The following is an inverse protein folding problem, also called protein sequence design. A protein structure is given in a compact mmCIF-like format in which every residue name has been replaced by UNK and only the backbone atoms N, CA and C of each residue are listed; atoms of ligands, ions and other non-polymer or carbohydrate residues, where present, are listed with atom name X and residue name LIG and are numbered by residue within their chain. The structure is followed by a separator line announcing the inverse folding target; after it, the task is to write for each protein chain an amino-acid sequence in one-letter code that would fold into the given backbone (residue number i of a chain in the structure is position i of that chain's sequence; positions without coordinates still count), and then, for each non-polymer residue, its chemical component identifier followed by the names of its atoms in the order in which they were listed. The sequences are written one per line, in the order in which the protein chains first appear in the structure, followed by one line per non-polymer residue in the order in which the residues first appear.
data_IF_483197695000
#
_entry.id   IF_483197695000
#
_cell.length_a   1.000
_cell.length_b   1.000
_cell.length_c   1.000
_cell.angle_alpha   90.00
_cell.angle_beta   90.00
_cell.angle_gamma   90.00
#
_symmetry.space_group_name_H-M   'P 1'
#
loop_
_entity.id
_entity.type
_entity.pdbx_description
1 polymer ?
#
# COMPACT_ATOMS: atom_id res chain seq x y z
N UNK A 1 4.55 -96.99 22.61
CA UNK A 1 3.97 -97.41 21.28
C UNK A 1 3.16 -96.93 20.29
N UNK A 2 3.41 -96.92 19.83
CA UNK A 2 3.40 -96.79 17.76
C UNK A 2 2.31 -96.82 17.45
N UNK A 3 2.15 -96.09 16.22
CA UNK A 3 0.94 -96.12 15.51
C UNK A 3 -0.11 -94.94 15.56
N UNK A 4 0.27 -94.24 13.97
CA UNK A 4 0.24 -94.48 12.87
C UNK A 4 -0.85 -94.59 12.41
N UNK A 5 -1.34 -94.20 10.66
CA UNK A 5 -1.85 -94.60 9.71
C UNK A 5 -3.60 -94.16 9.44
N UNK A 6 -4.08 -93.05 9.26
CA UNK A 6 -3.99 -92.54 7.29
C UNK A 6 -5.49 -92.95 7.53
N UNK A 7 -6.39 -92.84 6.19
CA UNK A 7 -6.69 -91.87 5.09
C UNK A 7 -7.65 -91.49 4.51
N UNK A 8 -8.40 -90.71 4.11
CA UNK A 8 -9.66 -90.68 2.89
C UNK A 8 -11.02 -90.46 3.28
N UNK A 9 -11.78 -90.23 2.77
CA UNK A 9 -11.85 -89.16 1.55
C UNK A 9 -13.30 -88.68 1.46
N UNK A 10 -13.93 -87.56 1.10
CA UNK A 10 -14.91 -86.42 -0.04
C UNK A 10 -16.56 -86.86 0.72
N UNK A 11 -16.42 -85.70 0.30
CA UNK A 11 -18.31 -85.33 -0.12
C UNK A 11 -19.27 -84.37 0.49
N UNK A 12 -19.07 -83.01 -0.16
CA UNK A 12 -20.17 -81.86 -0.28
C UNK A 12 -20.95 -81.49 1.38
N UNK A 13 -20.30 -80.53 1.13
CA UNK A 13 -21.38 -78.72 1.10
C UNK A 13 -20.87 -77.89 1.77
N UNK A 14 -20.95 -76.43 1.10
CA UNK A 14 -20.22 -75.18 1.70
C UNK A 14 -21.95 -74.03 1.04
N UNK A 15 -22.11 -73.73 1.58
CA UNK A 15 -22.99 -72.14 1.20
C UNK A 15 -22.08 -71.29 1.29
N UNK A 16 -22.41 -70.85 -0.02
CA UNK A 16 -21.48 -69.59 -0.28
C UNK A 16 -21.37 -68.43 0.87
N UNK A 17 -20.83 -68.00 0.84
CA UNK A 17 -20.43 -66.19 1.28
C UNK A 17 -19.51 -65.60 0.59
N UNK A 18 -20.43 -64.95 -0.55
CA UNK A 18 -19.68 -63.61 -1.35
C UNK A 18 -19.36 -62.31 -0.35
N UNK A 19 -18.40 -62.45 -0.26
CA UNK A 19 -17.33 -61.23 0.60
C UNK A 19 -17.32 -60.15 -0.66
N UNK A 20 -18.15 -59.08 -0.84
CA UNK A 20 -17.30 -58.17 -1.90
C UNK A 20 -16.37 -57.21 -1.45
N UNK A 21 -15.23 -57.88 -2.02
CA UNK A 21 -14.00 -56.74 -1.97
C UNK A 21 -14.65 -55.30 -2.32
N UNK A 22 -14.72 -54.07 -1.20
CA UNK A 22 -15.08 -52.93 -1.93
C UNK A 22 -13.13 -52.54 -2.17
N UNK A 23 -12.76 -52.05 -2.75
CA UNK A 23 -11.78 -51.41 -3.61
C UNK A 23 -12.28 -50.00 -2.57
N UNK A 24 -11.76 -50.18 -1.60
CA UNK A 24 -11.46 -48.40 -0.87
C UNK A 24 -10.02 -47.33 -1.70
N UNK A 25 -10.54 -46.98 -3.15
CA UNK A 25 -9.83 -46.02 -3.36
C UNK A 25 -10.08 -44.98 -2.75
N UNK A 26 -8.55 -44.28 -2.18
CA UNK A 26 -8.02 -43.33 -0.99
C UNK A 26 -7.86 -42.59 -2.75
N UNK A 27 -8.87 -41.51 -3.12
CA UNK A 27 -8.16 -40.29 -3.61
C UNK A 27 -7.48 -39.30 -2.52
N UNK A 28 -6.23 -39.84 -3.22
CA UNK A 28 -5.25 -38.84 -2.53
C UNK A 28 -5.20 -37.57 -3.19
N UNK A 29 -6.24 -36.95 -1.71
CA UNK A 29 -6.03 -34.84 -1.89
C UNK A 29 -5.00 -34.30 -2.04
N UNK A 30 -4.55 -34.31 -3.66
CA UNK A 30 -3.61 -33.35 -3.80
C UNK A 30 -4.39 -31.95 -3.57
N UNK A 31 -3.65 -31.52 -2.55
CA UNK A 31 -3.68 -30.21 -2.01
C UNK A 31 -2.64 -29.30 -3.01
N UNK A 32 -3.53 -29.18 -3.70
CA UNK A 32 -2.51 -27.88 -4.99
C UNK A 32 -2.27 -26.61 -3.61
N UNK A 33 -0.89 -27.00 -3.63
CA UNK A 33 -0.32 -25.35 -2.50
C UNK A 33 -0.58 -24.68 -4.04
N UNK A 34 -1.31 -23.95 -3.50
CA UNK A 34 -1.73 -22.41 -4.46
C UNK A 34 -0.14 -21.85 -4.64
N UNK A 35 0.24 -22.00 -6.14
CA UNK A 35 1.88 -21.61 -6.03
C UNK A 35 1.83 -20.53 -5.88
N UNK A 36 2.87 -19.80 -5.17
CA UNK A 36 2.52 -18.46 -4.55
C UNK A 36 2.41 -17.73 -5.99
N UNK A 37 1.30 -16.45 -5.76
CA UNK A 37 1.21 -15.63 -6.76
C UNK A 37 2.39 -14.71 -7.57
N UNK A 38 2.30 -14.92 -8.51
CA UNK A 38 3.67 -13.96 -9.09
C UNK A 38 4.01 -12.42 -8.85
N UNK A 39 3.27 -11.49 -8.16
CA UNK A 39 3.59 -10.42 -7.26
C UNK A 39 3.56 -11.08 -6.04
N UNK A 40 3.32 -12.13 -5.17
CA UNK A 40 3.50 -11.84 -3.79
C UNK A 40 4.46 -11.93 -2.96
N UNK A 41 5.98 -12.37 -3.38
CA UNK A 41 7.25 -12.20 -3.35
C UNK A 41 8.20 -10.88 -3.25
N UNK A 42 7.18 -9.65 -2.47
CA UNK A 42 8.03 -8.55 -3.10
C UNK A 42 6.98 -7.24 -2.48
N UNK A 43 7.32 -6.14 -3.16
CA UNK A 43 6.12 -5.08 -3.14
C UNK A 43 6.15 -4.27 -4.48
N UNK A 44 5.16 -3.67 -4.93
CA UNK A 44 5.26 -2.73 -5.82
C UNK A 44 5.65 -1.20 -5.52
N UNK A 45 6.33 -0.74 -7.09
CA UNK A 45 6.80 1.02 -6.76
C UNK A 45 5.44 1.20 -8.17
N UNK A 46 4.63 2.06 -6.99
CA UNK A 46 4.02 3.52 -8.30
C UNK A 46 4.60 4.18 -8.64
N UNK A 47 4.88 4.43 -9.96
CA UNK A 47 5.82 5.86 -10.32
C UNK A 47 4.80 6.75 -11.09
N UNK A 48 4.71 8.09 -10.61
CA UNK A 48 3.83 8.84 -10.96
C UNK A 48 3.58 8.95 -12.82
N UNK A 49 5.10 8.73 -13.00
CA UNK A 49 5.42 9.15 -14.75
C UNK A 49 5.93 10.92 -14.73
N UNK A 50 6.00 11.25 -15.96
CA UNK A 50 6.52 12.71 -16.49
C UNK A 50 5.25 13.19 -17.16
N UNK A 51 4.44 13.93 -16.46
CA UNK A 51 3.38 14.87 -16.78
C UNK A 51 3.90 15.48 -17.64
N UNK A 52 3.05 15.02 -19.10
CA UNK A 52 2.92 15.89 -20.36
C UNK A 52 4.12 15.40 -20.90
N UNK A 53 4.77 14.37 -20.59
CA UNK A 53 5.78 13.47 -21.91
C UNK A 53 5.33 12.10 -21.48
N UNK A 54 4.84 11.32 -20.79
CA UNK A 54 4.13 10.01 -20.53
C UNK A 54 3.33 9.74 -19.19
N UNK A 55 2.68 8.60 -19.33
CA UNK A 55 2.13 8.16 -17.68
C UNK A 55 2.70 7.45 -16.97
N UNK A 56 2.23 7.33 -15.66
CA UNK A 56 3.02 6.77 -14.87
C UNK A 56 2.82 5.16 -15.18
N UNK A 57 3.86 4.17 -14.35
CA UNK A 57 3.93 2.74 -14.24
C UNK A 57 4.05 2.28 -13.07
N UNK A 58 3.71 0.74 -12.97
CA UNK A 58 4.15 0.06 -11.94
C UNK A 58 5.12 -1.21 -12.11
N UNK A 59 6.33 -0.41 -11.09
CA UNK A 59 7.48 -2.13 -10.70
C UNK A 59 7.32 -2.96 -9.92
N UNK A 60 7.82 -3.81 -9.70
CA UNK A 60 7.70 -4.94 -8.70
C UNK A 60 9.09 -5.21 -8.37
N UNK A 61 9.45 -5.29 -7.06
CA UNK A 61 10.28 -5.43 -6.07
C UNK A 61 10.24 -6.97 -5.94
N UNK A 62 11.40 -7.82 -6.79
CA UNK A 62 11.13 -9.55 -6.01
C UNK A 62 12.08 -9.75 -4.74
N UNK A 63 11.48 -9.96 -3.52
CA UNK A 63 12.71 -10.27 -2.57
C UNK A 63 13.91 -11.16 -2.96
N UNK A 64 13.79 -12.58 -3.73
CA UNK A 64 14.11 -13.82 -4.12
C UNK A 64 15.37 -13.09 -4.72
N UNK A 65 15.26 -12.34 -5.79
CA UNK A 65 15.61 -11.93 -6.60
C UNK A 65 16.86 -10.60 -6.31
N UNK A 66 16.22 -9.89 -5.18
CA UNK A 66 16.81 -8.66 -4.90
C UNK A 66 16.63 -7.79 -5.88
N UNK A 67 15.81 -8.05 -7.10
CA UNK A 67 15.24 -7.42 -8.38
C UNK A 67 14.40 -6.09 -8.46
N UNK A 68 14.27 -5.08 -9.12
CA UNK A 68 12.93 -4.55 -9.49
C UNK A 68 13.02 -4.85 -11.38
N UNK A 69 11.47 -4.43 -10.98
CA UNK A 69 11.28 -5.11 -12.46
C UNK A 69 9.87 -3.96 -13.16
N UNK A 70 10.45 -2.97 -14.27
CA UNK A 70 9.28 -2.08 -14.60
C UNK A 70 8.16 -2.52 -14.87
N UNK A 71 7.37 -2.07 -15.40
CA UNK A 71 6.22 -1.68 -16.65
C UNK A 71 5.36 -3.06 -16.74
N UNK A 72 5.02 -3.78 -15.16
CA UNK A 72 4.35 -5.01 -15.30
C UNK A 72 2.72 -4.89 -15.84
N UNK A 73 2.47 -3.88 -15.20
CA UNK A 73 0.77 -3.57 -15.54
C UNK A 73 0.40 -3.80 -16.92
N UNK A 74 1.32 -3.11 -18.18
CA UNK A 74 1.47 -3.40 -19.68
C UNK A 74 1.79 -4.62 -19.73
N UNK A 75 2.53 -5.09 -19.19
CA UNK A 75 3.16 -6.83 -19.33
C UNK A 75 2.12 -7.88 -19.37
N UNK A 76 1.73 -7.38 -18.11
CA UNK A 76 0.52 -8.58 -17.71
C UNK A 76 -0.64 -7.73 -18.33
N UNK A 77 -1.15 -6.79 -19.00
CA UNK A 77 -2.21 -6.43 -19.89
C UNK A 77 -2.07 -5.91 -21.26
N UNK A 78 -1.42 -6.51 -22.16
CA UNK A 78 -1.39 -6.05 -23.19
C UNK A 78 -1.93 -5.64 -24.26
N UNK A 79 -1.86 -4.30 -24.25
CA UNK A 79 -2.79 -3.39 -25.11
C UNK A 79 -3.47 -2.51 -24.30
N UNK A 80 -3.38 -2.59 -22.75
CA UNK A 80 -4.26 -1.15 -21.57
C UNK A 80 -2.90 -0.24 -21.27
N UNK A 81 -3.50 0.55 -20.69
CA UNK A 81 -2.38 1.53 -20.63
C UNK A 81 -3.10 2.51 -18.95
N UNK A 82 -2.44 3.18 -18.98
CA UNK A 82 -2.36 4.15 -17.74
C UNK A 82 -2.65 5.40 -18.27
N UNK A 83 -2.88 6.20 -19.39
CA UNK A 83 -2.97 7.13 -20.39
C UNK A 83 -4.44 8.11 -19.71
N UNK A 84 -3.80 9.28 -19.83
CA UNK A 84 -3.48 10.42 -21.00
C UNK A 84 -1.62 10.74 -20.57
N UNK A 85 -0.90 10.90 -21.49
CA UNK A 85 0.22 11.53 -20.80
C UNK A 85 0.60 12.62 -19.96
N UNK A 86 -1.03 13.44 -20.07
CA UNK A 86 -1.00 13.85 -18.85
C UNK A 86 -1.45 13.74 -17.65
N UNK A 87 -1.08 12.30 -17.63
CA UNK A 87 -1.56 11.84 -16.00
C UNK A 87 -0.98 11.52 -15.64
N UNK A 88 -0.77 11.69 -13.97
CA UNK A 88 0.55 10.96 -12.96
C UNK A 88 -0.03 9.88 -12.20
N UNK A 89 0.35 8.36 -12.00
CA UNK A 89 -0.17 7.36 -11.26
C UNK A 89 0.63 7.84 -9.67
N UNK A 90 -0.17 8.75 -9.20
CA UNK A 90 0.22 9.13 -7.56
C UNK A 90 0.04 8.15 -6.57
N UNK A 91 -1.21 7.36 -6.41
CA UNK A 91 -1.78 6.55 -5.57
C UNK A 91 -1.88 5.02 -6.26
N UNK A 92 -1.31 3.66 -4.85
CA UNK A 92 -1.91 2.42 -5.42
C UNK A 92 -2.16 2.39 -3.77
N UNK A 93 -2.60 0.88 -3.71
CA UNK A 93 -2.97 0.29 -2.90
C UNK A 93 -3.65 -1.31 -2.75
N UNK A 94 -3.39 -2.16 -1.82
CA UNK A 94 -4.09 -3.26 -2.00
C UNK A 94 -5.22 -3.55 -0.80
N UNK A 95 -6.64 -3.77 -1.61
CA UNK A 95 -7.65 -4.10 -0.52
C UNK A 95 -8.86 -5.35 -1.19
N UNK A 96 -9.02 -6.15 -0.31
CA UNK A 96 -9.40 -7.41 -0.64
C UNK A 96 -9.13 -8.34 -1.93
N UNK A 97 -7.27 -8.26 -1.55
CA UNK A 97 -6.74 -8.97 -3.18
C UNK A 97 -6.79 -8.57 -4.46
N UNK A 98 -7.04 -6.92 -4.53
CA UNK A 98 -7.44 -6.21 -5.66
C UNK A 98 -6.06 -5.11 -5.49
N UNK A 99 -5.14 -5.15 -6.42
CA UNK A 99 -4.59 -3.35 -6.65
C UNK A 99 -5.24 -2.54 -7.17
N UNK A 100 -5.49 -1.53 -6.31
CA UNK A 100 -6.11 -0.12 -6.87
C UNK A 100 -5.10 0.89 -7.21
N UNK A 101 -5.39 1.26 -8.53
CA UNK A 101 -4.02 2.53 -8.98
C UNK A 101 -4.89 3.45 -9.62
N UNK A 102 -4.58 4.45 -8.76
CA UNK A 102 -4.99 6.07 -8.92
C UNK A 102 -4.74 7.15 -9.46
N UNK A 103 -4.59 7.20 -10.78
CA UNK A 103 -3.81 8.31 -11.99
C UNK A 103 -4.76 9.85 -12.04
N UNK A 104 -4.12 10.73 -11.19
CA UNK A 104 -4.22 11.70 -11.31
C UNK A 104 -4.51 12.81 -12.64
N UNK A 105 -5.23 13.96 -12.11
CA UNK A 105 -5.34 14.85 -14.19
C UNK A 105 -5.65 14.22 -14.99
N UNK A 106 -6.80 13.75 -14.98
CA UNK A 106 -7.82 13.32 -16.36
C UNK A 106 -7.08 11.48 -16.66
N UNK A 107 -6.32 11.23 -15.50
CA UNK A 107 -6.20 9.24 -15.73
C UNK A 107 -6.95 8.55 -15.12
N UNK A 108 -6.95 7.12 -15.66
CA UNK A 108 -8.02 6.33 -15.05
C UNK A 108 -7.99 5.96 -13.52
N UNK A 109 -8.73 5.33 -13.05
CA UNK A 109 -8.53 4.07 -11.80
C UNK A 109 -9.13 3.08 -12.03
N UNK A 110 -7.97 2.33 -11.88
CA UNK A 110 -7.69 0.44 -12.46
C UNK A 110 -7.73 -0.41 -11.30
N UNK A 111 -8.49 -1.06 -11.63
CA UNK A 111 -8.06 -2.33 -10.55
C UNK A 111 -7.90 -3.37 -11.22
N UNK A 112 -6.61 -4.11 -10.38
CA UNK A 112 -6.11 -5.71 -11.09
C UNK A 112 -6.48 -6.41 -9.60
N UNK A 113 -6.56 -7.54 -9.91
CA UNK A 113 -5.95 -9.02 -8.98
C UNK A 113 -4.11 -8.28 -8.64
N UNK A 114 -4.20 -8.66 -7.50
CA UNK A 114 -2.76 -8.23 -6.83
C UNK A 114 -1.33 -9.15 -7.33
N UNK A 115 -2.16 -10.28 -7.35
CA UNK A 115 -1.11 -11.80 -7.57
C UNK A 115 -0.54 -11.98 -8.92
N UNK A 116 -1.98 -11.51 -9.97
CA UNK A 116 -1.51 -11.79 -10.71
C UNK A 116 -1.63 -10.25 -11.97
N UNK A 117 -2.01 -9.35 -11.29
CA UNK A 117 -1.90 -8.05 -11.93
C UNK A 117 -2.64 -7.72 -13.31
N UNK A 118 -3.89 -8.52 -13.36
CA UNK A 118 -4.66 -8.92 -14.68
C UNK A 118 -5.68 -7.85 -14.28
N UNK A 119 -5.89 -6.76 -15.02
CA UNK A 119 -7.42 -5.59 -14.77
C UNK A 119 -8.51 -6.23 -14.70
N UNK A 120 -9.08 -6.19 -14.00
CA UNK A 120 -10.25 -6.53 -13.51
C UNK A 120 -11.65 -5.65 -13.22
N UNK A 121 -11.32 -4.53 -13.00
CA UNK A 121 -12.13 -2.84 -13.27
C UNK A 121 -11.59 -1.89 -13.96
N UNK A 122 -12.75 -1.24 -14.57
CA UNK A 122 -11.79 0.59 -14.70
C UNK A 122 -12.91 1.32 -14.44
N UNK A 123 -12.59 2.54 -13.81
CA UNK A 123 -12.87 3.96 -14.68
C UNK A 123 -11.65 4.77 -15.58
N UNK A 124 -12.37 4.59 -17.02
CA UNK A 124 -11.69 5.26 -17.79
C UNK A 124 -11.26 7.11 -17.72
N UNK A 125 -10.24 6.89 -18.01
CA UNK A 125 -9.81 8.47 -18.47
C UNK A 125 -10.52 9.34 -18.98
N UNK A 126 -10.98 10.56 -18.31
CA UNK A 126 -12.08 11.42 -18.56
C UNK A 126 -11.15 12.93 -17.75
N UNK A 127 -11.22 13.97 -18.83
CA UNK A 127 -10.75 15.37 -18.37
C UNK A 127 -10.78 15.53 -16.92
N UNK A 128 -12.24 15.68 -16.47
CA UNK A 128 -13.00 15.63 -14.90
C UNK A 128 -11.94 14.93 -13.89
N UNK A 129 -11.73 13.98 -14.24
CA UNK A 129 -10.88 13.26 -13.21
C UNK A 129 -9.58 13.70 -12.93
N UNK A 130 -9.56 13.87 -10.93
CA UNK A 130 -8.69 14.39 -10.13
C UNK A 130 -8.77 13.16 -9.30
N UNK A 131 -8.32 12.06 -9.07
CA UNK A 131 -8.15 10.42 -8.27
C UNK A 131 -7.00 11.15 -7.27
N UNK A 132 -6.75 10.82 -6.09
CA UNK A 132 -6.49 11.06 -5.23
C UNK A 132 -5.98 9.58 -4.25
N UNK A 133 -6.55 9.81 -3.41
CA UNK A 133 -6.31 8.24 -2.50
C UNK A 133 -7.69 7.15 -2.68
N UNK A 134 -7.13 6.00 -1.92
CA UNK A 134 -8.76 4.82 -2.28
C UNK A 134 -8.50 4.66 -0.77
N UNK A 135 -9.52 4.28 0.04
CA UNK A 135 -9.58 3.31 1.01
C UNK A 135 -10.78 2.37 1.34
N UNK A 136 -10.58 1.00 1.34
CA UNK A 136 -11.95 -0.05 1.37
C UNK A 136 -12.70 0.63 3.08
N UNK A 137 -13.76 -0.10 2.71
CA UNK A 137 -14.53 -0.05 3.70
C UNK A 137 -15.40 -0.75 4.18
N UNK A 138 -15.48 -1.75 3.02
CA UNK A 138 -16.39 -3.44 3.38
C UNK A 138 -16.30 -3.68 2.26
N UNK A 139 -16.68 -5.13 1.73
CA UNK A 139 -16.86 -6.34 0.74
C UNK A 139 -16.99 -5.38 -0.56
N UNK A 140 -17.97 -4.38 -0.49
CA UNK A 140 -18.77 -4.18 -1.60
C UNK A 140 -18.46 -2.37 -1.83
N UNK A 141 -17.80 -1.58 -0.69
CA UNK A 141 -17.59 -0.51 -0.73
C UNK A 141 -16.11 0.16 -0.38
N UNK A 142 -15.73 1.03 -1.62
CA UNK A 142 -14.53 1.54 -0.60
C UNK A 142 -15.19 3.06 -0.91
N UNK A 143 -14.09 3.82 -0.78
CA UNK A 143 -14.11 5.92 -0.94
C UNK A 143 -12.88 6.12 -1.63
N UNK A 144 -12.76 6.77 -2.80
CA UNK A 144 -12.15 7.55 -3.26
C UNK A 144 -12.10 8.93 -2.85
N UNK A 145 -11.39 9.43 -2.64
CA UNK A 145 -10.24 10.70 -2.56
C UNK A 145 -10.07 11.56 -3.86
N UNK A 146 -10.59 12.83 -3.90
CA UNK A 146 -10.42 13.62 -5.24
C UNK A 146 -9.60 14.89 -4.58
N UNK A 147 -8.98 15.63 -6.03
CA UNK A 147 -9.42 16.89 -6.24
C UNK A 147 -10.71 18.14 -5.74
N UNK A 148 -11.55 17.65 -5.69
CA UNK A 148 -12.76 18.41 -5.05
C UNK A 148 -13.89 17.69 -4.03
N UNK A 149 -13.29 16.62 -3.24
CA UNK A 149 -13.97 15.92 -2.20
C UNK A 149 -13.85 14.31 -2.13
N UNK A 150 -14.88 13.61 -1.74
CA UNK A 150 -14.60 12.24 -1.50
C UNK A 150 -16.09 11.59 -2.04
N UNK A 151 -15.73 10.32 -2.49
CA UNK A 151 -16.88 9.70 -3.44
C UNK A 151 -16.91 8.59 -3.27
N UNK A 152 -17.91 7.44 -2.44
CA UNK A 152 -17.75 6.01 -2.51
C UNK A 152 -18.16 5.43 -3.62
N UNK A 153 -17.00 4.32 -3.66
CA UNK A 153 -16.97 3.75 -5.18
C UNK A 153 -17.30 2.09 -4.63
N UNK A 154 -18.40 1.88 -5.37
CA UNK A 154 -18.82 0.05 -5.66
C UNK A 154 -17.79 -0.63 -6.09
N UNK A 155 -17.33 -1.56 -5.51
CA UNK A 155 -16.51 -2.59 -5.59
C UNK A 155 -16.52 -3.23 -6.43
N UNK A 156 -17.64 -3.45 -6.81
CA UNK A 156 -18.44 -5.18 -7.60
C UNK A 156 -18.29 -4.76 -9.20
N UNK A 157 -18.72 -3.34 -8.85
CA UNK A 157 -19.10 -2.96 -11.04
C UNK A 157 -17.75 -1.39 -11.01
N UNK A 158 -16.79 -1.10 -10.02
CA UNK A 158 -15.85 -0.01 -9.95
C UNK A 158 -16.57 1.46 -10.64
N UNK A 159 -17.92 1.47 -10.05
CA UNK A 159 -18.34 3.05 -10.40
C UNK A 159 -18.52 3.58 -8.97
N UNK A 160 -18.71 5.14 -9.32
CA UNK A 160 -18.90 5.96 -8.21
C UNK A 160 -20.41 6.76 -8.21
N UNK A 161 -20.87 6.79 -6.70
CA UNK A 161 -21.72 7.24 -5.83
C UNK A 161 -21.72 8.84 -5.96
N UNK A 162 -22.74 9.73 -5.33
CA UNK A 162 -22.78 10.86 -5.09
C UNK A 162 -21.75 11.18 -4.09
N UNK A 163 -21.06 12.53 -4.05
CA UNK A 163 -20.04 13.11 -3.51
C UNK A 163 -20.51 12.99 -1.91
N UNK A 164 -19.58 12.83 -1.02
CA UNK A 164 -19.95 12.99 0.92
C UNK A 164 -19.91 14.45 1.06
N UNK A 165 -21.10 14.66 1.58
CA UNK A 165 -21.58 15.90 1.88
C UNK A 165 -20.73 16.44 3.53
N UNK A 166 -20.03 17.82 3.38
CA UNK A 166 -19.27 17.98 4.44
C UNK A 166 -17.82 17.61 4.19
N UNK A 167 -17.28 17.74 3.39
CA UNK A 167 -15.97 17.67 2.22
C UNK A 167 -15.59 17.47 1.02
N UNK A 168 -15.31 18.77 1.38
CA UNK A 168 -15.01 19.79 0.06
C UNK A 168 -13.62 19.91 -0.53
N UNK A 169 -13.33 20.53 -1.71
CA UNK A 169 -11.64 20.95 -2.33
C UNK A 169 -10.85 19.60 -2.09
N UNK A 170 -9.24 20.03 -2.24
CA UNK A 170 -8.37 18.97 -2.48
C UNK A 170 -8.23 18.02 -0.99
N UNK A 171 -8.45 16.88 -1.49
CA UNK A 171 -8.79 15.47 -0.49
C UNK A 171 -7.81 14.64 -0.77
N UNK A 172 -6.30 14.49 0.20
CA UNK A 172 -5.27 12.94 0.04
C UNK A 172 -5.82 12.37 0.32
N UNK A 173 -4.78 11.29 1.32
CA UNK A 173 -4.45 10.55 1.84
C UNK A 173 -6.19 10.16 2.88
N UNK A 174 -6.40 8.59 3.11
CA UNK A 174 -7.58 8.24 3.46
C UNK A 174 -7.33 7.11 4.36
N UNK A 175 -7.57 7.01 5.48
CA UNK A 175 -7.15 5.63 6.35
C UNK A 175 -8.74 5.31 7.18
N UNK A 176 -9.45 4.05 7.38
CA UNK A 176 -10.26 3.67 8.36
C UNK A 176 -9.81 2.81 9.79
N UNK A 177 -10.11 3.46 10.54
CA UNK A 177 -10.11 2.61 11.75
C UNK A 177 -11.27 2.77 12.93
N UNK A 178 -11.77 1.90 12.98
CA UNK A 178 -12.55 1.15 13.92
C UNK A 178 -14.05 1.79 12.96
N UNK A 179 -14.69 2.83 13.92
CA UNK A 179 -15.82 3.20 13.16
C UNK A 179 -15.73 4.44 12.66
N UNK A 180 -14.63 4.73 12.44
CA UNK A 180 -14.46 6.09 11.67
C UNK A 180 -13.25 6.25 10.59
N UNK A 181 -13.51 6.94 9.51
CA UNK A 181 -12.65 7.32 8.49
C UNK A 181 -12.26 8.57 8.65
N UNK A 182 -10.46 8.73 8.16
CA UNK A 182 -10.13 9.77 8.72
C UNK A 182 -9.40 9.90 6.78
N UNK A 183 -9.91 11.26 6.24
CA UNK A 183 -9.69 11.78 5.67
C UNK A 183 -8.49 13.25 5.91
N UNK A 184 -7.31 13.46 5.18
CA UNK A 184 -6.32 14.55 4.91
C UNK A 184 -7.17 15.26 3.61
N UNK A 185 -7.23 16.50 4.54
CA UNK A 185 -8.49 17.87 3.24
C UNK A 185 -6.91 18.74 3.32
N UNK A 186 -6.80 19.31 2.48
CA UNK A 186 -5.92 20.44 2.20
C UNK A 186 -6.37 21.88 2.71
N UNK A 187 -7.88 22.28 2.93
CA UNK A 187 -8.10 23.18 4.02
C UNK A 187 -8.77 22.96 5.40
N UNK A 188 -8.79 22.10 5.72
CA UNK A 188 -9.18 21.54 6.70
C UNK A 188 -8.17 20.66 7.72
N UNK A 189 -6.95 20.37 7.38
CA UNK A 189 -6.49 19.34 7.74
C UNK A 189 -7.29 17.78 7.81
N UNK A 190 -7.25 17.12 9.04
CA UNK A 190 -7.76 15.97 8.78
C UNK A 190 -9.35 16.14 9.41
N UNK A 191 -9.96 15.37 8.82
CA UNK A 191 -11.41 15.63 8.71
C UNK A 191 -11.59 13.96 8.95
N UNK A 192 -12.83 13.59 10.09
CA UNK A 192 -13.14 12.56 10.63
C UNK A 192 -14.76 12.09 10.23
N UNK A 193 -15.07 11.45 9.69
CA UNK A 193 -15.96 10.70 9.25
C UNK A 193 -16.60 9.71 9.76
N UNK A 194 -17.96 9.68 9.98
CA UNK A 194 -18.14 8.31 10.67
C UNK A 194 -18.49 7.16 9.49
N UNK A 195 -18.22 5.85 9.86
CA UNK A 195 -17.57 5.03 8.95
C UNK A 195 -18.91 4.79 8.35
N UNK A 196 -20.49 4.49 9.21
CA UNK A 196 -21.73 4.00 8.63
C UNK A 196 -22.12 5.24 7.53
N UNK A 197 -22.27 6.62 8.23
CA UNK A 197 -23.47 7.34 8.06
C UNK A 197 -22.17 8.47 6.79
N UNK A 198 -20.79 8.68 7.01
CA UNK A 198 -20.39 9.42 6.19
C UNK A 198 -20.12 10.61 6.68
N UNK A 199 -21.08 11.16 7.99
CA UNK A 199 -21.31 12.59 8.24
C UNK A 199 -19.61 12.83 9.10
N UNK A 200 -19.44 14.31 8.93
CA UNK A 200 -18.33 14.43 9.78
C UNK A 200 -18.62 14.62 11.19
N UNK A 201 -17.96 14.17 12.06
CA UNK A 201 -18.01 14.37 13.50
C UNK A 201 -16.58 14.50 14.28
N UNK A 202 -15.37 15.10 13.38
CA UNK A 202 -14.54 15.97 13.99
C UNK A 202 -13.79 16.62 12.82
N UNK A 203 -12.85 17.71 12.87
CA UNK A 203 -11.70 18.18 12.07
C UNK A 203 -10.90 18.87 13.21
N UNK A 204 -9.74 18.00 12.53
CA UNK A 204 -8.36 18.72 13.13
C UNK A 204 -7.47 19.47 12.26
N UNK A 205 -7.51 21.06 12.45
CA UNK A 205 -6.53 21.80 11.38
C UNK A 205 -5.35 21.45 11.52
N UNK A 206 -4.65 22.33 10.02
CA UNK A 206 -3.26 22.57 10.38
C UNK A 206 -2.26 21.16 9.88
N UNK A 207 -3.03 20.10 9.51
CA UNK A 207 -2.44 18.48 9.45
C UNK A 207 -1.73 18.63 7.52
N UNK A 208 -0.84 18.43 7.16
CA UNK A 208 -0.51 18.07 6.11
C UNK A 208 0.11 17.20 5.32
N UNK A 209 0.15 15.77 5.95
CA UNK A 209 1.05 14.92 5.69
C UNK A 209 0.50 13.62 6.92
N UNK A 210 -0.06 12.74 6.27
CA UNK A 210 -0.79 11.73 6.55
C UNK A 210 -1.13 10.35 5.43
N UNK A 211 -1.46 9.28 6.28
CA UNK A 211 -1.64 8.89 7.54
C UNK A 211 -0.96 7.45 7.72
N UNK A 212 -0.07 7.30 8.95
CA UNK A 212 0.26 6.58 9.39
C UNK A 212 -0.67 5.70 10.51
N UNK A 213 -0.31 4.47 11.07
CA UNK A 213 -0.84 3.53 12.02
C UNK A 213 0.19 2.80 12.73
N UNK A 214 0.14 3.54 14.00
CA UNK A 214 1.13 2.61 14.79
C UNK A 214 0.53 1.19 15.01
N UNK A 215 1.06 0.17 16.00
CA UNK A 215 0.95 -0.95 16.45
C UNK A 215 -0.13 -1.59 17.18
N UNK A 216 -0.08 -0.06 18.27
CA UNK A 216 -1.36 -0.08 19.12
C UNK A 216 -2.37 0.67 18.05
N UNK A 217 -2.78 1.14 16.79
CA UNK A 217 -3.75 1.37 16.37
C UNK A 217 -4.16 2.89 16.03
N UNK A 218 -3.24 3.60 16.65
CA UNK A 218 -3.39 5.03 16.68
C UNK A 218 -3.49 5.41 15.26
N UNK A 219 -3.89 6.43 15.23
CA UNK A 219 -3.93 7.29 13.88
C UNK A 219 -2.79 8.40 13.45
N UNK A 220 -2.50 8.56 12.82
CA UNK A 220 -1.00 9.71 12.90
C UNK A 220 -0.72 10.64 11.76
N UNK A 221 -0.75 12.11 11.75
CA UNK A 221 -0.36 13.02 10.91
C UNK A 221 0.00 13.94 11.53
N UNK A 222 0.39 14.92 10.55
CA UNK A 222 1.89 15.68 10.67
C UNK A 222 1.49 17.16 10.04
N UNK A 223 1.74 18.45 10.42
CA UNK A 223 2.26 19.35 9.72
C UNK A 223 2.34 20.75 10.20
N UNK A 224 3.07 21.55 9.71
CA UNK A 224 3.66 22.26 10.40
C UNK A 224 4.47 22.17 11.59
N UNK A 225 4.65 22.61 12.67
CA UNK A 225 5.52 21.78 13.96
C UNK A 225 4.51 20.71 14.99
N UNK A 226 3.43 20.45 13.98
CA UNK A 226 3.09 19.21 14.85
C UNK A 226 3.01 17.75 14.42
N UNK A 227 3.68 16.59 14.89
CA UNK A 227 2.93 15.36 14.65
C UNK A 227 2.25 14.82 15.69
N UNK A 228 0.77 14.52 15.03
CA UNK A 228 -0.73 14.47 16.10
C UNK A 228 -0.71 12.77 15.72
N UNK A 229 -0.89 12.07 17.43
CA UNK A 229 -1.51 11.42 17.54
C UNK A 229 -3.08 11.40 18.25
N UNK A 230 -3.98 10.23 17.38
CA UNK A 230 -5.42 10.31 17.28
C UNK A 230 -5.61 9.15 17.79
N UNK A 231 -6.30 8.72 18.84
CA UNK A 231 -7.00 7.79 19.25
C UNK A 231 -8.13 7.23 18.41
N UNK A 232 -8.57 5.70 17.64
CA UNK A 232 -9.51 5.93 16.99
C UNK A 232 -10.67 5.28 17.01
N UNK A 233 -10.70 5.18 18.51
CA UNK A 233 -11.54 4.90 19.33
C UNK A 233 -12.50 6.14 20.04
N UNK A 234 -11.86 6.83 20.31
CA UNK A 234 -12.08 7.64 21.08
C UNK A 234 -12.26 9.24 20.65
N UNK A 235 -11.30 9.21 19.74
CA UNK A 235 -10.60 10.84 18.61
C UNK A 235 -10.50 11.70 19.90
N UNK A 236 -9.41 11.37 20.68
CA UNK A 236 -8.76 11.90 21.33
C UNK A 236 -7.27 12.42 20.98
N UNK A 237 -6.95 13.45 20.99
CA UNK A 237 -5.87 14.23 20.17
C UNK A 237 -4.88 14.23 20.78
N UNK A 238 -3.16 14.14 21.02
CA UNK A 238 -2.13 14.15 21.45
C UNK A 238 -1.02 14.66 20.39
N UNK A 239 -0.87 15.59 20.65
CA UNK A 239 0.49 16.75 20.05
C UNK A 239 1.61 16.29 20.65
N UNK A 240 2.51 16.37 19.48
CA UNK A 240 3.90 16.19 19.46
C UNK A 240 4.75 16.96 19.00
N UNK A 241 5.30 17.90 19.62
CA UNK A 241 6.43 18.96 18.92
C UNK A 241 7.40 18.71 17.51
N UNK A 242 7.53 18.62 16.93
CA UNK A 242 8.26 18.38 15.16
C UNK A 242 9.61 19.13 15.66
N UNK A 243 10.71 19.15 15.20
CA UNK A 243 11.91 20.07 15.53
C UNK A 243 12.20 20.73 14.24
N UNK A 244 11.61 20.59 13.23
CA UNK A 244 11.04 21.30 11.48
C UNK A 244 10.27 21.70 11.10
N UNK A 245 9.81 22.11 10.16
CA UNK A 245 8.15 22.31 9.62
C UNK A 245 8.03 21.25 8.75
N UNK A 246 6.76 20.60 8.73
CA UNK A 246 6.51 19.38 7.71
C UNK A 246 5.16 20.32 7.25
N UNK A 247 5.80 19.77 5.49
CA UNK A 247 5.37 20.39 4.70
C UNK A 247 4.25 19.61 3.94
N UNK A 248 3.19 19.80 3.42
CA UNK A 248 2.30 19.03 1.95
C UNK A 248 2.58 19.37 0.87
N UNK A 249 1.99 18.39 0.40
CA UNK A 249 2.25 18.25 -1.04
C UNK A 249 1.47 18.91 -2.42
N UNK A 250 0.36 19.31 -1.90
CA UNK A 250 -1.05 20.00 -2.28
C UNK A 250 -0.78 20.88 -3.76
N UNK A 251 -1.59 20.51 -4.53
CA UNK A 251 -1.61 21.36 -5.98
C UNK A 251 -0.90 20.28 -6.73
N UNK A 252 -0.07 19.78 -6.79
CA UNK A 252 0.94 18.81 -7.31
C UNK A 252 0.27 17.44 -6.71
N UNK A 253 0.27 17.09 -5.66
CA UNK A 253 -0.64 16.64 -4.53
C UNK A 253 0.12 14.59 -4.72
N UNK A 254 0.81 14.23 -3.46
CA UNK A 254 1.49 12.97 -3.54
C UNK A 254 1.00 12.41 -2.36
N UNK A 255 0.88 11.38 -1.99
CA UNK A 255 0.66 10.65 -0.49
C UNK A 255 1.90 11.34 0.56
N UNK A 256 1.61 11.56 1.69
CA UNK A 256 2.48 12.34 2.82
C UNK A 256 3.75 10.69 3.05
N UNK A 257 4.74 11.52 3.06
CA UNK A 257 6.09 10.98 3.48
C UNK A 257 6.58 10.82 5.28
N UNK A 258 5.26 9.79 5.67
CA UNK A 258 4.81 9.25 7.15
C UNK A 258 4.47 7.88 6.90
N UNK A 259 5.24 7.07 7.74
CA UNK A 259 5.27 5.47 7.89
C UNK A 259 5.19 4.95 9.34
N UNK A 260 4.74 3.96 9.91
CA UNK A 260 4.94 3.46 10.60
C UNK A 260 5.54 2.07 11.47
N UNK A 261 6.12 1.64 12.28
CA UNK A 261 6.23 0.41 12.86
C UNK A 261 5.05 -0.51 13.32
N UNK A 262 5.04 -1.67 12.45
CA UNK A 262 4.63 -2.94 13.30
C UNK A 262 5.05 -3.85 14.08
N UNK A 263 6.02 -3.87 14.18
CA UNK A 263 7.16 -4.49 15.43
C UNK A 263 7.17 -3.40 16.85
N UNK A 264 6.84 -2.35 16.75
CA UNK A 264 7.07 -1.59 17.80
C UNK A 264 5.82 0.22 17.13
N UNK A 265 5.69 0.80 18.57
CA UNK A 265 4.89 1.99 18.50
C UNK A 265 6.15 2.81 18.25
N UNK A 266 6.32 3.23 16.71
CA UNK A 266 7.33 3.92 16.35
C UNK A 266 6.85 4.75 14.62
N UNK A 267 6.81 6.03 15.25
CA UNK A 267 6.88 6.78 13.75
C UNK A 267 7.49 7.01 12.74
N UNK A 268 7.81 6.75 11.80
CA UNK A 268 8.83 7.50 10.34
C UNK A 268 8.42 8.54 10.16
N UNK A 269 8.70 10.00 9.80
CA UNK A 269 8.55 11.03 8.98
C UNK A 269 9.69 11.73 8.28
N UNK A 270 9.69 12.04 7.59
CA UNK A 270 10.31 12.58 6.50
C UNK A 270 10.60 13.90 6.34
N UNK A 271 11.47 14.87 6.47
CA UNK A 271 11.38 15.96 6.85
C UNK A 271 11.50 16.67 5.58
N UNK A 272 10.44 16.65 4.53
CA UNK A 272 10.31 17.24 2.73
C UNK A 272 10.55 18.82 3.18
N UNK A 273 11.01 19.29 2.13
CA UNK A 273 10.87 20.65 1.83
C UNK A 273 9.14 20.96 0.88
N UNK A 274 8.43 22.10 0.59
CA UNK A 274 7.48 21.94 -0.31
C UNK A 274 7.29 20.99 -1.28
N UNK A 275 6.06 20.16 -1.45
CA UNK A 275 6.40 18.95 -2.91
C UNK A 275 7.10 17.51 -2.19
N UNK A 276 8.67 18.48 -2.84
CA UNK A 276 9.53 16.88 -2.35
C UNK A 276 10.81 17.52 -1.57
N UNK A 277 11.71 16.44 -1.43
CA UNK A 277 12.70 16.99 -1.23
C UNK A 277 13.42 16.62 -0.24
N UNK A 278 13.03 15.96 0.33
CA UNK A 278 13.30 15.05 2.03
C UNK A 278 15.01 14.45 1.99
N UNK A 279 15.67 15.24 2.88
CA UNK A 279 17.11 14.04 2.72
C UNK A 279 16.98 13.43 4.24
N UNK A 280 16.18 13.58 5.12
CA UNK A 280 16.10 12.71 6.58
C UNK A 280 15.21 12.53 6.65
N UNK A 281 15.09 11.48 7.15
CA UNK A 281 13.86 10.80 8.37
C UNK A 281 14.18 10.46 9.61
N UNK A 282 13.19 11.30 10.59
CA UNK A 282 13.24 10.99 12.06
C UNK A 282 11.98 10.33 12.71
N UNK A 283 12.73 8.90 13.24
CA UNK A 283 12.03 8.32 14.25
C UNK A 283 11.62 9.17 15.73
N UNK A 284 9.88 9.24 16.04
CA UNK A 284 9.48 9.27 17.25
C UNK A 284 8.83 7.89 17.82
N UNK A 285 9.01 7.50 19.37
CA UNK A 285 8.87 7.09 20.34
C UNK A 285 8.55 7.53 21.38
N UNK A 286 7.15 7.39 21.54
CA UNK A 286 6.76 7.77 23.58
C UNK A 286 8.22 7.64 24.07
N UNK A 287 8.85 6.42 24.29
CA UNK A 287 9.78 5.42 25.23
C UNK A 287 11.08 6.55 24.93
N UNK A 288 11.35 7.17 23.62
CA UNK A 288 12.18 7.98 23.15
C UNK A 288 11.95 9.01 22.60
N UNK A 289 11.05 9.52 23.69
CA UNK A 289 10.80 10.94 22.74
C UNK A 289 11.97 11.90 22.30
N UNK A 290 12.98 12.10 23.10
CA UNK A 290 13.89 12.92 23.17
C UNK A 290 15.06 12.73 21.87
N UNK A 291 14.89 11.32 21.45
CA UNK A 291 15.59 11.30 19.88
C UNK A 291 14.97 11.72 18.82
N UNK A 292 13.64 12.33 19.00
CA UNK A 292 13.12 13.23 18.10
C UNK A 292 13.55 14.53 17.54
N UNK A 293 14.65 14.97 17.98
CA UNK A 293 15.23 15.66 18.26
C UNK A 293 16.52 16.02 16.77
N UNK A 294 16.89 14.34 16.51
CA UNK A 294 17.96 14.57 15.26
C UNK A 294 17.23 13.59 14.34
N UNK A 295 17.98 13.79 13.17
CA UNK A 295 17.71 12.45 12.04
C UNK A 295 17.97 11.08 12.88
N UNK A 296 17.12 10.14 12.41
CA UNK A 296 17.53 8.82 12.38
C UNK A 296 18.13 8.26 10.75
N UNK A 297 17.38 8.76 9.60
CA UNK A 297 18.19 8.05 8.51
C UNK A 297 18.34 9.78 7.94
N UNK A 298 19.69 9.76 7.15
CA UNK A 298 20.09 10.93 6.26
C UNK A 298 20.52 10.10 4.79
N UNK A 299 19.37 10.60 3.82
CA UNK A 299 19.88 9.96 2.82
C UNK A 299 21.24 10.05 1.76
N UNK A 300 22.26 9.45 0.83
CA UNK A 300 23.37 9.50 0.80
C UNK A 300 23.61 11.28 -0.32
N UNK A 301 24.78 11.60 -0.26
CA UNK A 301 24.92 13.36 -1.00
C UNK A 301 24.07 13.32 -1.61
N UNK A 302 23.82 14.00 -2.25
CA UNK A 302 23.38 14.50 -3.97
C UNK A 302 22.37 13.46 -4.32
N UNK A 303 21.22 13.33 -3.16
CA UNK A 303 19.93 12.28 -3.01
C UNK A 303 19.26 13.34 -2.75
N UNK A 304 17.86 12.60 -2.77
CA UNK A 304 16.65 13.48 -2.20
C UNK A 304 15.64 12.36 -2.59
N UNK A 305 14.70 12.04 -1.51
CA UNK A 305 13.06 11.83 -1.27
C UNK A 305 12.57 12.38 -2.43
N UNK A 306 11.37 11.79 -3.18
CA UNK A 306 10.41 12.27 -3.84
C UNK A 306 8.97 11.54 -3.53
N UNK A 307 7.96 12.20 -3.62
CA UNK A 307 6.62 11.39 -3.89
C UNK A 307 6.44 10.76 -2.42
N UNK A 308 6.16 9.98 -1.89
CA UNK A 308 5.53 9.61 -0.34
C UNK A 308 6.87 9.22 -0.57
N UNK A 309 7.99 8.58 -0.71
CA UNK A 309 9.47 8.34 -0.57
C UNK A 309 9.88 7.36 0.49
N UNK A 310 8.95 7.14 1.55
CA UNK A 310 9.36 6.60 2.93
C UNK A 310 8.12 5.53 2.91
N UNK A 311 8.56 4.01 2.88
CA UNK A 311 7.60 3.26 3.82
C UNK A 311 8.02 2.15 4.57
N UNK A 312 7.52 1.38 5.52
CA UNK A 312 7.85 0.40 6.20
C UNK A 312 7.43 -1.06 5.53
N UNK A 313 8.00 -1.76 5.17
CA UNK A 313 8.07 -2.96 4.93
C UNK A 313 8.26 -4.23 6.08
N UNK A 314 6.33 -4.52 6.44
CA UNK A 314 6.53 -5.09 7.54
C UNK A 314 6.98 -6.89 7.23
N UNK A 315 6.84 -7.15 6.23
CA UNK A 315 7.07 -8.46 6.24
C UNK A 315 9.02 -8.90 6.41
N UNK A 316 9.81 -7.88 6.14
CA UNK A 316 11.33 -7.88 5.96
C UNK A 316 11.60 -7.22 7.48
N UNK A 317 10.62 -6.40 8.08
CA UNK A 317 10.93 -5.25 8.79
C UNK A 317 11.98 -4.19 8.44
N UNK A 318 11.74 -3.83 8.18
CA UNK A 318 12.89 -2.61 7.23
C UNK A 318 12.15 -1.31 6.39
N UNK A 319 12.47 -0.28 7.05
CA UNK A 319 12.14 1.06 5.99
C UNK A 319 12.59 0.97 4.85
N UNK A 320 11.98 1.38 3.91
CA UNK A 320 12.01 1.65 2.53
C UNK A 320 12.10 3.12 1.92
N UNK A 321 13.20 3.50 1.28
CA UNK A 321 13.12 4.59 1.04
C UNK A 321 13.61 4.74 -0.49
N UNK A 322 12.81 5.42 -1.31
CA UNK A 322 13.04 5.89 -2.46
C UNK A 322 13.72 7.76 -3.15
N UNK A 323 14.30 7.36 -3.69
CA UNK A 323 14.63 9.16 -4.39
C UNK A 323 15.75 8.80 -5.48
N UNK A 324 15.56 9.84 -5.58
CA UNK A 324 16.35 10.73 -6.86
C UNK A 324 17.60 11.67 -7.03
N UNK A 325 18.24 11.98 -8.13
CA UNK A 325 19.56 12.81 -7.65
C UNK A 325 19.14 14.01 -7.62
N UNK A 326 19.05 14.81 -6.87
CA UNK A 326 18.56 16.41 -6.52
C UNK A 326 19.25 16.90 -7.93
N UNK A 327 18.53 17.95 -7.80
CA UNK A 327 18.57 19.11 -8.85
C UNK A 327 17.85 19.12 -10.28
N UNK A 328 16.86 18.55 -10.09
CA UNK A 328 15.91 19.15 -11.24
C UNK A 328 15.78 18.13 -12.84
N UNK A 329 15.17 18.59 -13.87
CA UNK A 329 15.42 17.61 -14.94
C UNK A 329 15.66 16.31 -15.02
N UNK A 330 16.74 16.11 -15.69
CA UNK A 330 18.02 15.07 -16.31
C UNK A 330 17.74 14.33 -14.87
N UNK A 331 18.37 14.87 -13.84
CA UNK A 331 18.45 14.46 -12.83
C UNK A 331 17.70 13.52 -11.93
N UNK A 332 16.28 13.46 -12.53
CA UNK A 332 15.57 12.82 -12.21
C UNK A 332 15.14 11.49 -12.90
N UNK A 333 16.29 10.77 -13.34
CA UNK A 333 15.97 9.82 -14.50
C UNK A 333 17.23 8.76 -13.65
N UNK A 334 17.57 9.26 -12.43
CA UNK A 334 18.93 8.99 -11.41
C UNK A 334 18.13 8.60 -10.45
N UNK A 335 17.75 7.71 -10.09
CA UNK A 335 16.59 6.63 -9.02
C UNK A 335 17.91 5.77 -7.79
N UNK A 336 17.21 5.62 -6.91
CA UNK A 336 17.50 4.59 -6.22
C UNK A 336 16.92 4.20 -4.95
N UNK A 337 16.82 2.78 -4.29
CA UNK A 337 15.95 2.69 -3.99
C UNK A 337 16.93 1.73 -2.16
N UNK A 338 16.69 2.57 -1.12
CA UNK A 338 17.31 2.37 -0.50
C UNK A 338 16.37 1.33 1.04
N UNK A 339 17.09 0.51 1.81
CA UNK A 339 16.94 -0.14 2.60
C UNK A 339 16.97 -0.02 4.11
N UNK A 340 16.98 0.45 5.29
CA UNK A 340 17.02 0.25 6.45
C UNK A 340 16.39 -0.30 7.57
N UNK A 341 17.37 -0.66 8.08
CA UNK A 341 17.48 -1.66 9.83
C UNK A 341 16.37 -0.17 10.36
N UNK A 342 14.70 -0.68 10.84
CA UNK A 342 13.95 0.35 11.76
C UNK A 342 14.46 0.73 13.32
N UNK A 343 15.59 -0.14 13.62
CA UNK A 343 15.77 -0.09 15.14
C UNK A 343 16.82 0.66 15.31
N UNK A 344 18.39 0.80 14.57
CA UNK A 344 19.45 1.42 14.54
C UNK A 344 19.68 2.64 12.77
N UNK A 345 18.49 2.84 12.29
CA UNK A 345 19.19 3.52 10.52
C UNK A 345 19.79 2.95 9.79
N UNK A 346 20.29 1.90 10.50
CA UNK A 346 21.50 1.44 9.54
C UNK A 346 21.50 1.19 7.78
N UNK A 347 21.94 1.42 6.85
CA UNK A 347 21.46 0.82 5.22
C UNK A 347 22.18 -0.79 5.23
N UNK A 348 20.76 -1.32 4.67
CA UNK A 348 21.40 -2.71 4.65
C UNK A 348 21.93 -2.95 3.57
N UNK A 349 20.88 -2.37 2.33
CA UNK A 349 21.31 -2.65 0.77
C UNK A 349 20.32 -1.23 0.53
N UNK A 350 21.05 -1.31 -1.15
CA UNK A 350 20.67 -0.33 -1.72
C UNK A 350 20.25 -0.91 -3.66
N UNK A 351 19.61 -0.18 -4.27
CA UNK A 351 19.52 -0.89 -5.71
C UNK A 351 19.03 0.64 -6.19
N UNK A 352 20.16 1.04 -7.61
CA UNK A 352 20.21 2.10 -8.59
C UNK A 352 19.86 1.58 -9.97
N UNK A 353 18.64 2.34 -10.05
CA UNK A 353 18.02 2.61 -11.44
C UNK A 353 17.76 3.55 -12.47
N UNK A 354 17.66 3.48 -14.01
CA UNK A 354 17.39 4.46 -14.89
C UNK A 354 16.28 5.10 -15.63
N UNK A 355 15.80 5.99 -15.28
CA UNK A 355 14.49 6.30 -16.17
C UNK A 355 13.68 7.40 -15.30
N UNK A 356 12.84 7.96 -16.07
CA UNK A 356 12.36 8.87 -15.69
C UNK A 356 10.64 8.39 -14.74
N UNK A 357 11.16 8.36 -13.59
CA UNK A 357 10.11 7.61 -12.66
C UNK A 357 8.80 8.16 -12.02
N UNK A 358 9.75 9.22 -11.30
CA UNK A 358 9.02 10.06 -10.27
C UNK A 358 8.43 8.81 -9.34
N UNK A 359 9.03 8.08 -8.14
CA UNK A 359 8.60 7.25 -7.79
C UNK A 359 7.94 7.64 -6.76
N UNK A 360 6.02 7.46 -6.91
CA UNK A 360 5.32 8.19 -6.09
C UNK A 360 4.88 7.32 -4.41
N UNK A 361 4.44 6.15 -4.86
CA UNK A 361 4.64 5.39 -3.25
C UNK A 361 4.68 4.01 -3.74
N UNK A 362 4.73 3.34 -2.42
CA UNK A 362 4.80 1.96 -2.39
C UNK A 362 3.64 1.37 -2.11
N UNK A 363 4.14 -0.15 -2.74
CA UNK A 363 2.92 -0.95 -2.21
C UNK A 363 2.89 -2.49 -1.80
N UNK A 364 2.36 -2.49 -0.76
CA UNK A 364 2.81 -3.99 0.36
C UNK A 364 1.17 -4.94 0.34
N UNK A 365 1.63 -6.45 0.04
CA UNK A 365 0.44 -7.40 0.25
C UNK A 365 0.37 -7.35 2.21
#
# INVERSE_FOLDING_TARGET
MKNKFTLKLSVYLIPVLLTMMIASCKKDHNVKIAEPGKYENGFFVVNEGWFGHGTGTVSFFDYSKGTLTDSIFTKENPGKTLDPATSSLEFGTVYNHKLYLLSKAGGPLVVTDDLSLKEIGRIAAATSNDWRAFVGIDNNTGLVSTGDGIYPLNLQNVTLGGKIGGVDGEVGDLIKAGNYIFALSQSNGVVVLNATTYAVVKTIPGLEVAFARSKDGAIWAAGGTQLVRIDPATLVVQVITVPFTVNGSWGAWHPGSITASTTENAIFLAKNGPYNGGTQVYKYTAANAASFTTPFVTVPTGKEMYGAGLAYNEKLNQLVVSTVKSGYGTNYSVNDLYFYDPSSGAQSKDISYTGYYFPATFVFH
#
